data_IF_295299265949
#
_entry.id   IF_295299265949
#
_cell.length_a   1.000
_cell.length_b   1.000
_cell.length_c   1.000
_cell.angle_alpha   90.00
_cell.angle_beta   90.00
_cell.angle_gamma   90.00
#
_symmetry.space_group_name_H-M   'P 1'
#
loop_
_entity.id
_entity.type
_entity.pdbx_description
1 polymer ?
#
# COMPACT_ATOMS: atom_id res chain seq x y z
N UNK A 1 -13.39 21.84 7.33
CA UNK A 1 -13.24 21.35 8.70
C UNK A 1 -14.03 20.08 8.75
N UNK A 2 -13.61 18.47 9.10
CA UNK A 2 -14.00 17.81 9.56
C UNK A 2 -14.47 17.48 11.10
N UNK A 3 -15.52 17.00 11.14
CA UNK A 3 -15.95 17.19 12.14
C UNK A 3 -16.51 16.09 12.71
N UNK A 4 -15.95 15.09 14.12
CA UNK A 4 -16.16 13.90 14.44
C UNK A 4 -17.60 14.21 15.13
N UNK A 5 -18.52 13.21 15.62
CA UNK A 5 -19.86 13.16 15.93
C UNK A 5 -19.34 13.52 17.28
N UNK A 6 -18.23 13.10 18.61
CA UNK A 6 -17.95 13.48 19.38
C UNK A 6 -17.99 14.58 20.11
N UNK A 7 -16.82 15.23 18.62
CA UNK A 7 -16.38 16.86 18.80
C UNK A 7 -17.89 17.43 18.89
N UNK A 8 -18.67 17.51 17.70
CA UNK A 8 -19.92 18.01 17.58
C UNK A 8 -20.43 18.01 19.26
N UNK A 9 -20.52 17.00 19.80
CA UNK A 9 -21.29 16.96 20.99
C UNK A 9 -20.47 18.13 21.77
N UNK A 10 -19.11 17.83 21.99
CA UNK A 10 -18.48 18.73 23.07
C UNK A 10 -18.74 20.21 22.85
N UNK A 11 -18.69 20.45 20.90
CA UNK A 11 -19.18 21.88 20.96
C UNK A 11 -20.31 22.37 21.13
N UNK A 12 -21.21 21.68 20.81
CA UNK A 12 -22.61 21.68 21.08
C UNK A 12 -23.28 21.66 22.60
N UNK A 13 -22.83 20.85 22.98
CA UNK A 13 -23.43 20.80 24.29
C UNK A 13 -25.04 20.26 24.25
N UNK A 14 -25.35 19.44 23.14
CA UNK A 14 -26.29 19.12 22.95
C UNK A 14 -26.50 17.50 23.37
N UNK A 15 -27.33 16.87 24.07
CA UNK A 15 -27.23 15.54 23.93
C UNK A 15 -27.33 14.49 22.70
N UNK A 16 -26.37 13.42 22.61
CA UNK A 16 -26.60 12.35 21.54
C UNK A 16 -27.29 11.69 20.83
N UNK A 17 -28.50 11.78 21.37
CA UNK A 17 -29.70 11.59 20.31
C UNK A 17 -30.08 12.77 19.58
N UNK A 18 -30.18 13.48 19.89
CA UNK A 18 -30.48 14.83 19.29
C UNK A 18 -29.39 15.01 18.44
N UNK A 19 -27.84 15.29 18.53
CA UNK A 19 -27.16 15.04 17.52
C UNK A 19 -27.29 14.38 16.17
N UNK A 20 -27.55 12.36 16.51
CA UNK A 20 -27.35 11.59 16.00
C UNK A 20 -28.78 11.86 14.69
N UNK A 21 -30.01 12.43 15.50
CA UNK A 21 -31.50 12.87 14.73
C UNK A 21 -31.19 14.13 13.61
N UNK A 22 -30.27 15.08 14.01
CA UNK A 22 -29.87 15.96 13.19
C UNK A 22 -29.04 16.13 11.85
N UNK A 23 -28.27 14.85 12.20
CA UNK A 23 -26.87 14.13 11.36
C UNK A 23 -27.53 13.65 10.23
N UNK A 24 -29.15 12.25 10.58
CA UNK A 24 -29.84 11.85 9.78
C UNK A 24 -30.70 12.94 8.60
N UNK A 25 -31.02 13.67 9.67
CA UNK A 25 -31.99 14.46 8.95
C UNK A 25 -30.88 15.18 7.74
N UNK A 26 -29.82 16.13 8.04
CA UNK A 26 -28.58 16.81 6.94
C UNK A 26 -28.24 16.03 5.94
N UNK A 27 -28.49 14.70 6.40
CA UNK A 27 -27.94 13.46 5.22
C UNK A 27 -28.93 13.13 4.56
N UNK A 28 -30.10 12.71 4.87
CA UNK A 28 -31.68 12.65 4.19
C UNK A 28 -32.04 13.80 3.31
N UNK A 29 -31.42 15.38 3.83
CA UNK A 29 -31.73 16.73 2.56
C UNK A 29 -30.42 16.40 1.87
N UNK A 30 -29.27 15.42 1.30
CA UNK A 30 -28.00 15.42 0.82
C UNK A 30 -27.11 17.06 1.05
N UNK A 31 -27.18 17.24 2.51
CA UNK A 31 -26.77 18.30 2.47
C UNK A 31 -25.11 18.19 2.89
N UNK A 32 -25.15 16.75 3.74
CA UNK A 32 -23.86 16.23 4.53
C UNK A 32 -23.95 14.80 3.57
N UNK A 33 -22.38 14.37 3.35
CA UNK A 33 -22.17 12.58 3.23
C UNK A 33 -21.42 12.34 4.61
N UNK A 34 -21.34 11.41 4.48
CA UNK A 34 -20.17 10.42 5.42
C UNK A 34 -19.25 9.67 4.79
N UNK A 35 -17.86 9.33 5.07
CA UNK A 35 -16.70 8.69 4.63
C UNK A 35 -16.37 7.79 6.01
N UNK A 36 -15.76 6.64 6.22
CA UNK A 36 -14.49 6.24 6.65
C UNK A 36 -13.09 6.98 6.96
N UNK A 37 -12.38 6.47 7.69
CA UNK A 37 -11.11 7.31 7.24
C UNK A 37 -9.83 5.90 8.03
N UNK A 38 -8.77 5.83 7.50
CA UNK A 38 -7.94 4.48 7.68
C UNK A 38 -7.63 4.55 8.93
N UNK A 39 -7.42 5.95 9.50
CA UNK A 39 -7.19 5.73 11.05
C UNK A 39 -8.27 5.35 11.86
N UNK A 40 -9.78 5.34 11.30
CA UNK A 40 -10.71 5.08 12.73
C UNK A 40 -11.81 5.00 11.72
N UNK A 41 -11.74 3.35 11.07
CA UNK A 41 -12.97 2.77 9.97
C UNK A 41 -13.65 2.58 10.69
N UNK A 42 -13.81 2.06 11.82
CA UNK A 42 -15.33 2.07 12.83
C UNK A 42 -16.15 3.29 12.92
N UNK A 43 -15.49 4.31 12.51
CA UNK A 43 -15.87 5.64 13.11
C UNK A 43 -16.53 6.62 11.69
N UNK A 44 -17.62 7.01 11.57
CA UNK A 44 -18.34 8.04 10.61
C UNK A 44 -17.51 9.24 10.80
N UNK A 45 -17.23 9.61 9.72
CA UNK A 45 -16.96 11.34 9.56
C UNK A 45 -17.75 11.74 8.55
N UNK A 46 -18.59 12.97 8.84
CA UNK A 46 -19.56 13.75 8.12
C UNK A 46 -18.31 14.95 7.25
N UNK A 47 -18.66 15.41 6.45
CA UNK A 47 -18.38 15.66 5.20
C UNK A 47 -19.08 16.87 4.48
N UNK A 48 -19.41 18.24 4.26
CA UNK A 48 -20.13 18.32 3.00
C UNK A 48 -20.30 17.62 1.96
N UNK A 49 -21.31 18.06 1.42
CA UNK A 49 -21.49 16.73 -0.09
C UNK A 49 -20.96 17.47 -1.27
N UNK A 50 -20.43 18.50 -1.45
CA UNK A 50 -20.29 19.99 -2.65
C UNK A 50 -18.28 19.36 -2.13
N UNK A 51 -17.70 18.98 -1.40
CA UNK A 51 -16.34 18.80 -0.74
C UNK A 51 -15.84 17.03 -0.59
N UNK A 52 -14.89 16.72 -1.25
CA UNK A 52 -14.11 15.62 -0.78
C UNK A 52 -12.94 15.71 -0.10
N UNK A 53 -12.97 14.15 0.61
CA UNK A 53 -12.24 14.19 1.68
C UNK A 53 -10.71 13.63 1.10
N UNK A 54 -9.80 14.02 1.71
CA UNK A 54 -8.75 14.05 1.68
C UNK A 54 -8.67 12.79 1.27
N UNK A 55 -7.84 12.73 -0.08
CA UNK A 55 -7.32 11.21 -1.03
C UNK A 55 -6.42 10.42 0.40
N UNK A 56 -5.54 10.91 1.02
CA UNK A 56 -4.90 10.14 1.89
C UNK A 56 -5.25 9.74 3.13
N UNK A 57 -6.92 9.70 3.99
CA UNK A 57 -7.92 9.65 4.60
C UNK A 57 -8.37 8.54 4.04
N UNK A 58 -8.38 8.33 3.22
CA UNK A 58 -9.67 7.13 2.65
C UNK A 58 -8.57 6.00 2.46
N UNK A 59 -9.71 4.83 2.44
CA UNK A 59 -9.10 3.31 2.55
C UNK A 59 -8.52 3.56 0.93
N UNK A 60 -7.79 3.21 0.27
CA UNK A 60 -7.40 2.51 -1.25
C UNK A 60 -7.72 1.66 -1.25
N UNK A 61 -7.42 1.53 -2.25
CA UNK A 61 -8.22 0.31 -3.48
C UNK A 61 -7.24 -1.37 -3.16
N UNK A 62 -6.33 -1.35 -2.36
CA UNK A 62 -5.81 -2.28 -1.18
C UNK A 62 -6.72 -2.76 -0.73
N UNK A 63 -7.86 -2.51 -0.06
CA UNK A 63 -8.46 -2.49 1.29
C UNK A 63 -10.20 -2.91 0.97
N UNK A 64 -10.42 -4.17 1.00
CA UNK A 64 -12.01 -4.48 0.73
C UNK A 64 -12.45 -4.31 2.04
N UNK A 65 -12.88 -2.86 2.51
CA UNK A 65 -13.99 -2.43 3.57
C UNK A 65 -13.42 -2.38 4.43
N UNK A 66 -12.73 -2.83 5.51
CA UNK A 66 -12.37 -2.62 7.27
C UNK A 66 -10.85 -3.25 7.06
N UNK A 67 -10.62 -4.07 5.95
CA UNK A 67 -9.32 -5.47 6.22
C UNK A 67 -8.57 -4.93 4.74
N UNK A 68 -7.74 -4.99 4.64
CA UNK A 68 -6.39 -5.22 4.03
C UNK A 68 -6.77 -6.37 2.75
N UNK A 69 -6.94 -6.63 1.71
CA UNK A 69 -7.36 -7.25 0.55
C UNK A 69 -6.37 -8.29 0.56
N UNK A 70 -6.03 -9.45 1.62
CA UNK A 70 -4.72 -10.31 1.27
C UNK A 70 -4.52 -10.79 0.31
N UNK A 71 -5.45 -11.34 -0.38
CA UNK A 71 -5.67 -12.37 -1.50
C UNK A 71 -4.42 -10.99 -2.61
N UNK A 72 -5.36 -9.93 -2.48
CA UNK A 72 -4.66 -9.04 -3.76
C UNK A 72 -3.57 -8.34 -3.68
N UNK A 73 -2.95 -8.29 -2.21
CA UNK A 73 -1.63 -8.43 -1.60
C UNK A 73 -0.84 -9.33 -2.04
N UNK A 74 -0.99 -10.38 -1.92
CA UNK A 74 -0.37 -11.67 -2.16
C UNK A 74 0.20 -11.88 -3.64
N UNK A 75 -0.93 -11.36 -4.49
CA UNK A 75 -0.77 -11.48 -5.89
C UNK A 75 0.35 -10.24 -6.27
N UNK A 76 0.02 -9.04 -5.67
CA UNK A 76 0.89 -7.75 -6.05
C UNK A 76 2.14 -8.25 -5.63
N UNK A 77 2.46 -9.22 -4.56
CA UNK A 77 3.58 -9.31 -4.06
C UNK A 77 4.70 -10.48 -4.92
N UNK A 78 3.97 -11.09 -5.46
CA UNK A 78 4.31 -12.30 -6.64
C UNK A 78 4.67 -11.55 -7.61
N UNK A 79 3.55 -10.47 -8.34
CA UNK A 79 3.78 -9.96 -9.37
C UNK A 79 5.11 -8.93 -9.44
N UNK A 80 5.26 -8.04 -8.70
CA UNK A 80 6.89 -7.43 -8.04
C UNK A 80 7.81 -8.05 -8.09
N UNK A 81 7.97 -9.70 -7.33
CA UNK A 81 9.15 -10.45 -7.05
C UNK A 81 9.23 -10.78 -8.40
N UNK A 82 8.46 -11.52 -9.66
CA UNK A 82 8.19 -11.68 -11.08
C UNK A 82 8.95 -10.56 -12.06
N UNK A 83 8.55 -9.30 -11.73
CA UNK A 83 8.91 -8.63 -12.47
C UNK A 83 10.91 -8.36 -12.31
N UNK A 84 11.28 -8.14 -11.02
CA UNK A 84 12.28 -7.94 -10.30
C UNK A 84 12.96 -8.58 -10.60
N UNK A 85 12.91 -10.17 -10.66
CA UNK A 85 13.71 -11.42 -10.72
C UNK A 85 13.83 -11.40 -12.55
N UNK A 86 12.81 -11.12 -13.38
CA UNK A 86 12.94 -11.12 -14.84
C UNK A 86 13.81 -9.71 -15.27
N UNK A 87 13.58 -8.65 -14.57
CA UNK A 87 14.95 -7.58 -14.93
C UNK A 87 15.75 -8.06 -14.39
N UNK A 88 16.32 -8.57 -12.82
CA UNK A 88 17.60 -9.19 -12.65
C UNK A 88 18.58 -10.09 -13.52
N UNK A 89 17.09 -10.85 -14.42
CA UNK A 89 18.25 -11.99 -15.77
C UNK A 89 18.45 -11.26 -16.94
N UNK A 90 17.44 -10.55 -16.93
CA UNK A 90 17.51 -9.61 -18.69
C UNK A 90 19.14 -9.09 -18.08
N UNK A 91 19.34 -7.94 -16.61
CA UNK A 91 21.09 -7.86 -16.98
C UNK A 91 21.81 -8.49 -16.62
N UNK A 92 21.56 -9.64 -16.48
CA UNK A 92 22.93 -10.29 -16.77
C UNK A 92 23.21 -10.53 -18.38
N UNK A 93 22.07 -10.47 -19.28
CA UNK A 93 22.48 -10.99 -20.75
C UNK A 93 23.15 -9.47 -20.99
N UNK A 94 23.20 -8.43 -20.38
CA UNK A 94 23.82 -7.15 -20.79
C UNK A 94 25.64 -7.39 -20.91
N UNK A 95 25.50 -6.80 -22.44
CA UNK A 95 27.29 -6.64 -22.39
C UNK A 95 27.95 -5.77 -21.94
N UNK A 96 28.25 -5.47 -20.46
CA UNK A 96 29.17 -4.36 -19.74
C UNK A 96 29.66 -4.41 -19.14
N UNK A 97 29.99 -5.62 -18.51
CA UNK A 97 31.10 -5.96 -17.13
C UNK A 97 30.29 -5.60 -15.63
N UNK A 98 30.86 -6.57 -15.19
CA UNK A 98 29.34 -6.83 -13.46
C UNK A 98 28.88 -5.07 -13.20
N UNK A 99 29.58 -4.25 -13.31
CA UNK A 99 29.08 -2.80 -12.79
C UNK A 99 27.57 -2.33 -13.61
N UNK A 100 27.58 -2.91 -14.85
CA UNK A 100 26.62 -2.34 -15.40
C UNK A 100 25.29 -3.51 -15.65
N UNK A 101 25.95 -4.64 -15.08
CA UNK A 101 24.75 -5.70 -14.66
C UNK A 101 24.40 -5.36 -13.50
N UNK A 102 24.72 -4.77 -12.70
CA UNK A 102 24.41 -4.38 -11.04
C UNK A 102 23.35 -3.01 -11.81
N UNK A 103 24.24 -2.19 -12.48
CA UNK A 103 23.03 -1.04 -12.42
C UNK A 103 21.81 -1.16 -13.32
N UNK A 104 21.47 -1.78 -14.08
CA UNK A 104 20.54 -2.30 -15.28
C UNK A 104 19.51 -3.42 -14.25
N UNK A 105 19.90 -4.41 -13.15
CA UNK A 105 19.31 -4.94 -11.80
C UNK A 105 18.36 -3.99 -11.24
N UNK A 106 18.99 -3.01 -11.22
CA UNK A 106 17.44 -2.19 -10.02
C UNK A 106 16.79 -1.70 -10.83
N UNK A 107 15.42 -1.44 -10.06
CA UNK A 107 14.03 -1.08 -10.49
C UNK A 107 13.31 0.32 -9.29
N UNK A 108 12.78 1.28 -9.83
CA UNK A 108 12.06 2.30 -8.98
C UNK A 108 10.47 1.44 -8.60
N UNK A 109 10.14 2.18 -7.63
CA UNK A 109 9.08 1.87 -7.46
C UNK A 109 7.95 2.11 -8.52
N UNK A 110 8.11 3.46 -8.75
CA UNK A 110 7.46 3.69 -10.06
C UNK A 110 7.73 2.76 -11.49
N UNK A 111 8.44 2.60 -11.48
CA UNK A 111 8.68 1.23 -12.52
C UNK A 111 7.76 0.12 -12.18
N UNK A 112 8.01 -0.39 -11.66
CA UNK A 112 7.34 -1.60 -11.34
C UNK A 112 5.48 -1.24 -11.20
N UNK A 113 5.33 -0.07 -11.05
CA UNK A 113 3.64 0.37 -10.87
C UNK A 113 3.38 0.46 -12.08
N UNK A 114 4.20 1.03 -13.24
CA UNK A 114 3.79 0.82 -14.58
C UNK A 114 3.88 -0.56 -14.79
N UNK A 115 5.31 -1.49 -14.54
CA UNK A 115 4.40 -3.20 -14.74
C UNK A 115 3.05 -3.92 -14.70
N UNK A 116 2.63 -3.40 -13.53
CA UNK A 116 1.68 -4.18 -13.30
C UNK A 116 0.32 -3.33 -14.12
N UNK A 117 0.48 -1.84 -13.78
CA UNK A 117 -0.39 -1.03 -15.09
C UNK A 117 -0.95 -2.16 -16.50
N UNK A 118 0.48 -1.96 -17.11
CA UNK A 118 0.55 -2.61 -18.25
C UNK A 118 0.00 -4.00 -18.40
N UNK A 119 0.12 -5.11 -16.81
CA UNK A 119 -0.37 -6.31 -16.51
C UNK A 119 -1.87 -6.21 -17.17
N UNK A 120 -2.77 -5.04 -16.55
CA UNK A 120 -4.17 -5.01 -16.69
C UNK A 120 -5.02 -5.99 -15.52
N UNK A 121 -4.14 -6.69 -14.78
CA UNK A 121 -4.39 -7.85 -13.79
C UNK A 121 -5.21 -7.08 -12.53
N UNK A 122 -5.37 -5.97 -12.59
CA UNK A 122 -6.39 -5.25 -11.49
C UNK A 122 -6.66 -4.20 -12.54
N UNK A 123 -7.97 -3.69 -11.82
CA UNK A 123 -8.78 -2.73 -12.14
C UNK A 123 -8.94 -1.28 -11.05
N UNK A 124 -8.18 -1.95 -10.49
CA UNK A 124 -7.37 -0.28 -8.79
C UNK A 124 -6.21 0.21 -9.77
N UNK A 125 -6.76 1.33 -9.23
CA UNK A 125 -5.65 2.91 -9.19
C UNK A 125 -4.72 2.73 -8.22
N UNK A 126 -3.83 1.80 -8.31
CA UNK A 126 -2.75 1.66 -7.57
C UNK A 126 -2.00 2.84 -7.75
N UNK A 127 -1.57 3.60 -6.45
CA UNK A 127 -0.41 4.50 -5.66
C UNK A 127 0.89 4.20 -6.04
N UNK A 128 1.64 4.93 -6.25
CA UNK A 128 3.14 4.58 -5.98
C UNK A 128 3.52 4.52 -4.48
N UNK A 129 2.78 5.12 -3.82
CA UNK A 129 3.49 4.77 -2.11
C UNK A 129 2.65 3.03 -1.61
N UNK A 130 1.81 2.83 -2.47
CA UNK A 130 1.20 1.42 -2.12
C UNK A 130 1.98 0.53 -2.56
N UNK A 131 2.57 0.56 -3.78
CA UNK A 131 3.68 -0.70 -3.91
C UNK A 131 4.85 -0.56 -3.22
N UNK A 132 5.40 1.04 -3.10
CA UNK A 132 6.65 1.02 -1.81
C UNK A 132 6.36 -0.08 -0.47
N UNK A 133 5.68 0.31 0.19
CA UNK A 133 4.74 -0.50 0.98
C UNK A 133 4.93 -2.17 0.90
N UNK A 134 4.56 -2.47 -0.23
CA UNK A 134 4.64 -4.06 -0.73
C UNK A 134 6.07 -4.56 -1.16
N UNK A 135 6.94 -3.96 -1.83
CA UNK A 135 8.33 -3.95 -1.51
C UNK A 135 9.05 -3.68 -0.62
N UNK A 136 9.18 -2.80 0.25
CA UNK A 136 9.24 -2.59 1.55
C UNK A 136 9.12 -4.24 2.19
N UNK A 137 7.68 -4.27 2.08
CA UNK A 137 7.47 -5.99 3.07
C UNK A 137 8.14 -7.05 2.41
N UNK A 138 8.74 -7.37 0.98
CA UNK A 138 9.21 -8.12 0.28
C UNK A 138 10.83 -8.07 0.79
N UNK A 139 11.23 -6.85 0.91
CA UNK A 139 12.62 -6.57 1.73
C UNK A 139 12.82 -7.21 2.81
N UNK A 140 11.56 -6.83 3.69
CA UNK A 140 11.69 -7.64 5.21
C UNK A 140 11.54 -9.48 4.76
N UNK A 141 11.15 -9.24 4.16
CA UNK A 141 10.91 -11.23 3.91
C UNK A 141 12.12 -11.28 3.83
N UNK A 142 13.59 -10.63 2.72
CA UNK A 142 14.46 -11.07 2.48
C UNK A 142 15.01 -11.22 1.15
N UNK A 143 13.62 -11.27 0.14
CA UNK A 143 13.34 -11.32 -1.23
C UNK A 143 14.29 -10.47 -1.57
N UNK A 144 14.32 -9.03 -1.62
CA UNK A 144 14.84 -8.28 -2.52
C UNK A 144 16.04 -7.35 -1.59
N UNK A 145 17.13 -7.13 -2.04
CA UNK A 145 17.80 -5.22 -1.55
C UNK A 145 17.28 -4.48 -2.27
N UNK A 146 17.52 -3.19 -0.98
CA UNK A 146 17.21 -1.79 -1.06
C UNK A 146 18.13 -0.98 -1.25
N UNK A 147 18.31 -0.36 -1.92
CA UNK A 147 19.49 1.05 -2.21
C UNK A 147 18.41 2.60 -2.08
N UNK A 148 19.41 3.44 -1.43
CA UNK A 148 18.72 4.65 -1.64
C UNK A 148 19.43 5.48 -2.58
N UNK A 149 19.50 6.07 -3.24
CA UNK A 149 19.66 7.12 -4.28
C UNK A 149 20.39 8.20 -3.61
N UNK A 150 21.55 8.79 -3.67
CA UNK A 150 22.01 9.73 -2.60
C UNK A 150 21.43 10.51 -2.82
N UNK A 151 20.98 11.44 -3.99
CA UNK A 151 20.43 12.56 -4.63
C UNK A 151 19.20 12.87 -3.99
N UNK A 152 18.32 11.82 -4.55
CA UNK A 152 17.10 12.30 -4.57
C UNK A 152 16.18 11.52 -3.17
N UNK A 153 17.09 11.19 -2.54
CA UNK A 153 16.09 9.67 -1.77
C UNK A 153 15.40 8.41 -1.96
N UNK A 154 15.23 8.65 -3.64
CA UNK A 154 14.44 7.67 -4.07
C UNK A 154 15.01 5.84 -3.77
N UNK A 155 13.87 5.40 -2.97
CA UNK A 155 14.75 4.17 -3.23
C UNK A 155 14.40 3.16 -4.28
N UNK A 156 15.29 2.36 -4.59
CA UNK A 156 15.64 1.23 -5.62
C UNK A 156 15.66 0.09 -4.98
N UNK A 157 15.00 -1.01 -5.98
CA UNK A 157 14.62 -2.39 -5.47
C UNK A 157 15.63 -3.11 -6.38
N UNK A 158 16.14 -4.19 -6.06
CA UNK A 158 16.78 -5.53 -6.86
C UNK A 158 16.41 -6.74 -6.19
N UNK A 159 16.03 -7.84 -7.18
CA UNK A 159 15.90 -9.25 -6.57
C UNK A 159 16.95 -9.46 -5.70
N UNK A 160 17.08 -10.55 -5.18
CA UNK A 160 17.92 -11.28 -4.57
C UNK A 160 17.77 -12.77 -4.38
N UNK A 161 18.03 -13.67 -4.76
CA UNK A 161 18.29 -15.12 -4.93
C UNK A 161 18.55 -15.46 -3.55
N UNK A 162 17.72 -15.48 -2.77
CA UNK A 162 17.95 -16.36 -1.17
C UNK A 162 19.02 -17.65 -1.77
N UNK A 163 19.96 -17.10 -0.67
CA UNK A 163 21.58 -18.37 -0.90
C UNK A 163 20.93 -19.60 0.25
N UNK A 164 19.78 -19.18 1.42
CA UNK A 164 19.63 -20.67 1.74
C UNK A 164 18.52 -21.76 1.86
N UNK A 165 19.49 -22.95 1.14
CA UNK A 165 19.00 -24.15 1.69
C UNK A 165 19.06 -23.90 3.07
N UNK A 166 17.89 -24.80 3.56
CA UNK A 166 17.14 -24.84 5.03
C UNK A 166 18.48 -25.30 5.77
N UNK A 167 19.11 -24.67 6.86
CA UNK A 167 19.57 -25.38 7.55
C UNK A 167 19.11 -26.51 7.53
N UNK A 168 20.56 -27.72 7.98
CA UNK A 168 20.01 -28.90 8.63
C UNK A 168 19.28 -29.03 9.51
N UNK A 169 19.61 -28.14 10.54
CA UNK A 169 19.04 -28.45 11.96
C UNK A 169 17.58 -28.07 12.29
N UNK A 170 17.51 -26.98 11.09
CA UNK A 170 15.66 -27.39 10.41
C UNK A 170 15.09 -28.79 10.80
N UNK A 171 15.79 -29.42 9.58
CA UNK A 171 15.22 -31.03 9.55
C UNK A 171 15.65 -32.37 10.24
N UNK A 172 15.57 -31.22 11.92
CA UNK A 172 15.81 -32.34 13.20
C UNK A 172 14.93 -32.28 13.77
N UNK A 173 14.32 -33.02 14.42
CA UNK A 173 12.95 -32.84 15.06
C UNK A 173 12.97 -32.42 16.61
N UNK A 174 14.15 -31.90 16.80
CA UNK A 174 14.56 -31.45 17.74
C UNK A 174 14.84 -29.70 17.61
N UNK A 175 14.51 -29.56 16.57
CA UNK A 175 15.05 -27.82 16.03
C UNK A 175 14.18 -27.13 16.55
N UNK A 176 12.80 -27.05 16.94
CA UNK A 176 11.37 -26.19 16.88
C UNK A 176 11.19 -26.73 17.99
#
# INVERSE_FOLDING_TARGET
MESKPKELRIGSNLNQKIVTNLLKSLEQKNIIKYFFAISAPKRKRFILKDLEPNPEMLPGELYSGDQYDSQLIEVLSNQCCKFLEIKSEDAKKTSGGPLAVLMASWASAQEVLDYIQKLGILKAKLKDSDIESILDGLYYEGKLDQSHTSISGEKSYRFVKSFSEKSALMNIPCGF
#
